data_IF_432494451282
#
_entry.id   IF_432494451282
#
_cell.length_a   1.000
_cell.length_b   1.000
_cell.length_c   1.000
_cell.angle_alpha   90.00
_cell.angle_beta   90.00
_cell.angle_gamma   90.00
#
_symmetry.space_group_name_H-M   'P 1'
#
loop_
_entity.id
_entity.type
_entity.pdbx_description
1 polymer ?
#
# COMPACT_ATOMS: atom_id res chain seq x y z
N UNK A 1 12.52 17.19 2.30
CA UNK A 1 11.98 16.05 1.37
C UNK A 1 12.25 16.04 0.05
N UNK A 2 13.46 14.85 -0.50
CA UNK A 2 12.85 14.50 -1.52
C UNK A 2 11.81 14.20 -2.20
N UNK A 3 11.58 14.73 -3.75
CA UNK A 3 10.19 14.35 -4.33
C UNK A 3 9.90 13.63 -5.65
N UNK A 4 9.49 12.20 -5.34
CA UNK A 4 9.49 11.62 -6.60
C UNK A 4 8.02 11.86 -7.31
N UNK A 5 8.55 12.52 -8.80
CA UNK A 5 7.61 12.61 -9.87
C UNK A 5 6.86 11.91 -10.50
N UNK A 6 5.62 11.76 -10.58
CA UNK A 6 5.36 10.26 -12.26
C UNK A 6 4.41 10.88 -12.65
N UNK A 7 3.84 10.61 -13.69
CA UNK A 7 3.18 10.69 -14.83
C UNK A 7 3.20 9.44 -15.13
N UNK A 8 1.14 8.91 -14.81
CA UNK A 8 0.51 7.88 -15.18
C UNK A 8 0.39 7.85 -16.82
N UNK A 9 0.16 6.57 -17.96
CA UNK A 9 -0.46 6.18 -18.52
C UNK A 9 -1.10 5.30 -18.99
N UNK A 10 -2.33 5.41 -19.24
CA UNK A 10 -3.14 4.52 -19.49
C UNK A 10 -3.26 3.72 -21.02
N UNK A 11 -3.68 2.48 -20.96
CA UNK A 11 -3.97 1.79 -22.19
C UNK A 11 -4.91 1.21 -21.95
N UNK A 12 -5.94 1.30 -23.01
CA UNK A 12 -7.17 0.24 -22.97
C UNK A 12 -7.44 -0.68 -24.05
N UNK A 13 -7.56 -2.18 -23.36
CA UNK A 13 -7.47 -3.47 -24.10
C UNK A 13 -8.61 -3.95 -24.39
N UNK A 14 -8.73 -5.19 -25.27
CA UNK A 14 -9.90 -5.69 -25.30
C UNK A 14 -9.44 -6.67 -24.44
N UNK A 15 -10.43 -7.01 -23.51
CA UNK A 15 -10.40 -7.80 -22.23
C UNK A 15 -11.27 -8.71 -21.84
N UNK A 16 -12.30 -9.28 -23.02
CA UNK A 16 -13.49 -10.39 -22.68
C UNK A 16 -12.88 -12.12 -22.67
N UNK A 17 -12.01 -12.00 -22.75
CA UNK A 17 -11.29 -13.19 -22.85
C UNK A 17 -10.41 -13.37 -21.45
N UNK A 18 -10.11 -12.21 -20.80
CA UNK A 18 -9.75 -12.28 -19.01
C UNK A 18 -10.16 -11.64 -17.99
N UNK A 19 -10.55 -12.78 -17.19
CA UNK A 19 -11.35 -12.53 -15.59
C UNK A 19 -9.65 -11.68 -14.80
N UNK A 20 -10.28 -10.53 -14.13
CA UNK A 20 -9.44 -10.13 -12.92
C UNK A 20 -8.18 -11.30 -12.64
N UNK A 21 -8.91 -12.29 -11.84
CA UNK A 21 -8.38 -13.88 -11.29
C UNK A 21 -7.51 -14.22 -12.17
N UNK A 22 -8.02 -14.88 -13.40
CA UNK A 22 -7.07 -15.16 -14.69
C UNK A 22 -5.37 -14.45 -14.89
N UNK A 23 -5.30 -13.17 -15.03
CA UNK A 23 -4.90 -11.86 -14.97
C UNK A 23 -3.73 -12.16 -13.95
N UNK A 24 -4.37 -11.92 -12.62
CA UNK A 24 -3.44 -12.10 -11.43
C UNK A 24 -2.38 -13.34 -11.63
N UNK A 25 -2.98 -14.08 -11.73
CA UNK A 25 -2.32 -15.53 -11.56
C UNK A 25 -1.14 -15.65 -13.03
N UNK A 26 -1.17 -14.81 -13.83
CA UNK A 26 -0.51 -15.04 -14.67
C UNK A 26 0.65 -13.93 -14.31
N UNK A 27 0.17 -12.98 -13.48
CA UNK A 27 1.51 -11.90 -13.23
C UNK A 27 2.26 -12.30 -11.44
N UNK A 28 1.46 -13.07 -11.30
CA UNK A 28 1.82 -12.75 -9.59
C UNK A 28 3.52 -13.65 -9.28
N UNK A 29 3.95 -14.84 -9.97
CA UNK A 29 4.98 -14.84 -9.89
C UNK A 29 5.80 -14.12 -10.16
N UNK A 30 5.78 -13.38 -11.24
CA UNK A 30 6.71 -12.39 -11.87
C UNK A 30 7.13 -11.01 -10.69
N UNK A 31 5.81 -10.43 -10.17
CA UNK A 31 6.04 -9.50 -9.47
C UNK A 31 5.70 -9.92 -7.80
N UNK A 32 6.97 -9.82 -7.37
CA UNK A 32 6.56 -9.96 -5.94
C UNK A 32 5.58 -9.25 -5.31
N UNK A 33 4.95 -9.25 -4.38
CA UNK A 33 3.95 -8.12 -3.42
C UNK A 33 3.24 -7.49 -4.74
N UNK A 34 2.56 -8.26 -5.40
CA UNK A 34 1.85 -7.71 -6.10
C UNK A 34 0.02 -8.06 -5.37
N UNK A 35 -0.80 -7.13 -5.28
CA UNK A 35 -2.22 -7.27 -4.69
C UNK A 35 -3.01 -7.70 -5.98
N UNK A 36 -3.91 -8.21 -5.73
CA UNK A 36 -5.24 -8.01 -6.13
C UNK A 36 -7.02 -7.90 -5.46
N UNK A 37 -7.22 -6.41 -5.78
CA UNK A 37 -8.47 -6.49 -5.13
C UNK A 37 -10.02 -6.41 -6.17
N UNK A 38 -10.85 -6.99 -5.39
CA UNK A 38 -11.76 -6.92 -6.52
C UNK A 38 -13.22 -6.86 -5.42
N UNK A 39 -13.71 -5.64 -6.28
CA UNK A 39 -15.35 -5.31 -5.52
C UNK A 39 -16.32 -6.54 -6.06
N UNK A 40 -17.30 -6.96 -5.25
CA UNK A 40 -18.14 -8.29 -5.11
C UNK A 40 -19.44 -7.33 -5.13
N UNK A 41 -20.14 -5.76 -5.41
CA UNK A 41 -21.23 -5.37 -4.82
C UNK A 41 -21.95 -5.64 -5.69
N UNK A 42 -23.02 -6.65 -4.94
CA UNK A 42 -24.14 -7.03 -5.54
C UNK A 42 -25.30 -5.95 -6.07
N UNK A 43 -25.23 -4.75 -5.53
CA UNK A 43 -26.47 -3.66 -5.13
C UNK A 43 -26.40 -2.97 -6.26
N UNK A 44 -25.43 -2.82 -6.68
CA UNK A 44 -25.24 -1.57 -8.13
C UNK A 44 -23.94 -1.70 -8.60
N UNK A 45 -24.33 -1.54 -10.38
CA UNK A 45 -23.69 -2.17 -11.15
C UNK A 45 -22.35 -1.18 -11.76
N UNK A 46 -22.37 0.10 -11.06
CA UNK A 46 -21.63 1.26 -11.00
C UNK A 46 -20.41 1.36 -10.41
N UNK A 47 -19.61 0.06 -9.26
CA UNK A 47 -18.53 -0.02 -8.68
C UNK A 47 -18.14 -1.33 -8.75
N UNK A 48 -18.47 -2.24 -9.55
CA UNK A 48 -17.93 -3.99 -9.51
C UNK A 48 -16.39 -3.39 -10.69
N UNK A 49 -15.28 -3.06 -10.22
CA UNK A 49 -13.84 -2.79 -10.43
C UNK A 49 -13.13 -3.72 -9.43
N UNK A 50 -11.82 -4.39 -10.41
CA UNK A 50 -10.56 -5.15 -9.78
C UNK A 50 -9.68 -4.33 -10.42
N UNK A 51 -8.80 -4.31 -9.57
CA UNK A 51 -7.54 -3.52 -8.84
C UNK A 51 -6.38 -4.79 -8.84
N UNK A 52 -5.50 -4.82 -10.06
CA UNK A 52 -3.91 -5.54 -9.80
C UNK A 52 -3.31 -4.64 -9.56
N UNK A 53 -2.49 -4.53 -8.51
CA UNK A 53 -1.62 -3.66 -8.33
C UNK A 53 0.12 -4.65 -8.38
N UNK A 54 1.15 -4.15 -8.91
CA UNK A 54 2.03 -4.90 -9.44
C UNK A 54 3.22 -3.87 -8.66
N UNK A 55 4.64 -4.79 -8.82
CA UNK A 55 5.78 -4.06 -8.80
C UNK A 55 5.93 -2.98 -8.15
N UNK A 56 5.45 -2.56 -6.59
CA UNK A 56 5.48 -1.45 -6.02
C UNK A 56 6.62 -1.04 -6.10
N UNK A 57 7.23 0.91 -5.65
CA UNK A 57 7.76 1.74 -5.97
C UNK A 57 8.24 1.86 -4.23
N UNK A 58 8.10 1.81 -3.74
CA UNK A 58 7.61 2.32 -2.24
C UNK A 58 7.15 1.69 -1.25
N UNK A 59 6.72 1.71 -0.10
CA UNK A 59 6.18 0.94 1.01
C UNK A 59 6.68 1.85 2.77
N UNK A 60 5.28 2.19 3.51
CA UNK A 60 5.68 2.36 4.58
C UNK A 60 5.28 1.17 5.58
N UNK A 61 5.73 1.10 6.49
CA UNK A 61 5.26 -0.07 7.50
C UNK A 61 5.35 0.05 8.72
N UNK A 62 4.62 0.16 9.66
CA UNK A 62 4.63 0.07 11.27
C UNK A 62 4.73 -1.11 11.82
N UNK A 63 5.92 -1.31 12.81
CA UNK A 63 5.89 -2.23 13.41
C UNK A 63 6.68 -2.28 15.39
N UNK A 64 6.60 -2.63 16.25
CA UNK A 64 7.01 -2.03 17.40
C UNK A 64 7.58 -0.99 17.86
N UNK A 65 6.22 -0.07 17.68
CA UNK A 65 6.26 1.10 17.75
C UNK A 65 7.62 2.16 16.70
N UNK A 66 7.89 1.83 15.92
CA UNK A 66 8.87 1.86 14.72
C UNK A 66 7.72 2.12 13.09
N UNK A 67 8.10 3.60 12.55
CA UNK A 67 7.77 3.34 11.32
C UNK A 67 8.90 3.53 10.44
N UNK A 68 8.83 2.48 9.38
CA UNK A 68 9.53 2.32 8.30
C UNK A 68 9.39 2.45 7.30
N UNK A 69 9.94 3.64 6.15
CA UNK A 69 9.75 3.82 4.81
C UNK A 69 10.45 3.47 4.21
N UNK A 70 10.35 2.90 2.71
CA UNK A 70 11.20 2.94 2.05
C UNK A 70 10.91 3.78 0.37
N UNK A 71 11.66 3.67 -0.22
CA UNK A 71 11.38 4.94 -1.38
C UNK A 71 12.23 4.26 -2.57
N UNK A 72 11.79 4.88 -3.75
CA UNK A 72 11.97 4.51 -5.34
C UNK A 72 13.42 4.71 -5.02
N UNK A 73 14.28 5.10 -4.77
CA UNK A 73 15.63 5.12 -4.93
C UNK A 73 16.95 4.33 -4.06
N UNK A 74 16.25 3.86 -3.32
CA UNK A 74 16.45 2.62 -2.22
C UNK A 74 16.90 3.33 -1.15
N UNK A 75 16.17 4.65 -0.64
CA UNK A 75 17.00 5.71 0.35
C UNK A 75 15.40 4.59 1.65
N UNK A 76 16.14 4.56 2.67
CA UNK A 76 14.99 3.87 3.59
C UNK A 76 15.45 5.44 4.94
N UNK A 77 14.07 5.60 5.42
CA UNK A 77 13.96 6.02 7.36
C UNK A 77 13.15 5.78 8.34
N UNK A 78 13.52 5.65 9.03
CA UNK A 78 12.84 4.77 10.21
C UNK A 78 12.95 6.03 11.62
N UNK A 79 11.20 6.15 11.99
CA UNK A 79 11.01 6.91 13.09
C UNK A 79 10.23 6.23 14.03
N UNK A 80 10.34 6.49 15.04
CA UNK A 80 9.96 6.02 16.58
C UNK A 80 8.55 6.68 16.25
N UNK A 81 7.39 5.86 16.54
CA UNK A 81 5.91 6.52 17.05
C UNK A 81 6.34 7.02 18.37
N UNK A 82 5.26 8.27 18.46
CA UNK A 82 5.67 8.95 19.81
C UNK A 82 4.26 9.59 20.20
N UNK A 83 3.68 10.46 20.94
CA UNK A 83 2.60 11.44 21.14
C UNK A 83 2.53 12.32 20.10
N UNK A 84 3.84 13.07 19.90
CA UNK A 84 3.66 13.99 18.51
C UNK A 84 4.23 13.40 17.45
N UNK A 85 5.03 12.09 17.39
CA UNK A 85 4.74 11.34 15.56
C UNK A 85 4.11 10.36 15.69
N UNK A 86 2.83 10.13 15.26
CA UNK A 86 1.45 9.06 15.48
C UNK A 86 2.10 8.56 14.04
N UNK A 87 1.07 7.25 14.14
CA UNK A 87 1.25 6.54 12.28
C UNK A 87 0.55 7.73 11.27
N UNK A 88 -0.46 8.27 11.75
CA UNK A 88 -0.90 9.03 10.28
C UNK A 88 0.49 10.19 10.27
N UNK A 89 0.88 10.53 10.79
CA UNK A 89 2.25 11.35 10.20
C UNK A 89 2.83 10.59 9.41
N UNK A 90 2.74 9.58 10.29
CA UNK A 90 4.38 8.83 9.09
C UNK A 90 3.59 8.54 7.85
N UNK A 91 2.47 7.93 7.71
CA UNK A 91 1.92 8.19 6.69
C UNK A 91 2.03 8.99 5.64
N UNK A 92 1.52 10.11 5.82
CA UNK A 92 1.06 11.51 5.85
C UNK A 92 2.73 12.03 5.06
N UNK A 93 3.59 12.04 5.71
CA UNK A 93 4.90 12.53 5.47
C UNK A 93 5.48 11.58 4.37
N UNK A 94 5.19 10.50 4.38
CA UNK A 94 6.09 9.41 3.01
C UNK A 94 4.95 9.83 1.88
N UNK A 95 3.50 10.14 2.33
CA UNK A 95 2.45 10.19 0.75
C UNK A 95 2.89 11.76 0.43
N UNK A 96 3.66 12.82 0.64
CA UNK A 96 4.22 13.91 0.65
C UNK A 96 4.94 13.76 0.01
N UNK A 97 6.34 12.61 -0.27
CA UNK A 97 7.21 12.51 -0.85
C UNK A 97 6.89 12.17 -2.64
N UNK A 98 5.22 11.78 -2.60
CA UNK A 98 5.02 11.76 -4.14
C UNK A 98 4.43 12.62 -4.87
N UNK A 99 4.32 12.82 -6.04
CA UNK A 99 3.35 14.13 -7.28
C UNK A 99 3.04 13.06 -8.09
N UNK A 100 1.64 12.99 -8.65
CA UNK A 100 1.37 12.00 -9.59
C UNK A 100 0.50 12.59 -10.22
N UNK A 101 0.54 12.67 -11.68
CA UNK A 101 -0.30 13.16 -12.77
C UNK A 101 -0.35 12.42 -13.88
N UNK A 102 -1.44 13.06 -14.78
CA UNK A 102 -1.75 12.05 -15.70
C UNK A 102 -3.48 11.60 -15.17
N UNK A 103 -3.72 10.58 -16.48
CA UNK A 103 -5.35 10.16 -16.44
C UNK A 103 -5.45 8.75 -15.59
N UNK A 104 -5.88 8.79 -14.70
CA UNK A 104 -6.24 7.47 -13.19
C UNK A 104 -4.90 7.70 -12.55
N UNK A 105 -4.45 8.90 -12.23
CA UNK A 105 -3.82 8.89 -11.09
C UNK A 105 -4.58 8.75 -9.93
N UNK A 106 -5.53 8.78 -9.39
CA UNK A 106 -6.37 8.78 -8.62
C UNK A 106 -6.18 7.21 -7.94
N UNK A 107 -6.07 6.21 -9.25
CA UNK A 107 -5.73 5.09 -8.31
C UNK A 107 -4.31 4.52 -7.95
N UNK A 108 -3.26 5.81 -8.05
CA UNK A 108 -2.21 5.74 -7.63
C UNK A 108 -2.37 5.84 -5.99
N UNK A 109 -1.48 4.63 -5.36
CA UNK A 109 -1.73 4.92 -3.47
C UNK A 109 -1.18 3.63 -3.12
N UNK A 110 -1.47 3.93 -1.95
CA UNK A 110 -1.18 2.41 -0.44
C UNK A 110 -2.30 1.57 -1.08
N UNK A 111 -1.41 0.16 -0.83
CA UNK A 111 -1.96 -0.56 -1.13
C UNK A 111 -1.76 -1.60 -0.36
N UNK A 112 -2.29 -2.34 0.79
CA UNK A 112 -1.92 -3.54 1.82
C UNK A 112 -2.75 -3.70 2.68
N UNK A 113 -1.79 -3.66 3.97
CA UNK A 113 -3.03 -4.26 5.19
C UNK A 113 -2.36 -3.42 6.47
N UNK A 114 -3.67 -3.30 7.35
CA UNK A 114 -3.64 -3.23 8.90
C UNK A 114 -4.05 -4.20 9.55
N UNK A 115 -3.14 -4.67 10.55
CA UNK A 115 -4.01 -5.60 11.67
C UNK A 115 -4.54 -4.91 12.74
N UNK A 116 -5.46 -5.97 13.65
CA UNK A 116 -5.58 -5.60 14.84
C UNK A 116 -4.75 -4.27 15.67
N UNK A 117 -3.42 -4.97 15.85
CA UNK A 117 -2.27 -4.34 16.84
C UNK A 117 -2.42 -3.20 16.50
N UNK A 118 -2.58 -2.55 14.91
CA UNK A 118 -2.11 -1.24 14.50
C UNK A 118 -2.72 -0.35 15.25
N UNK A 119 -4.14 -0.44 16.04
CA UNK A 119 -5.17 0.35 17.02
C UNK A 119 -4.45 0.98 17.60
N UNK A 120 -3.45 0.38 18.44
CA UNK A 120 -2.82 0.86 19.22
C UNK A 120 -1.56 2.48 19.00
N UNK A 121 -1.55 2.74 17.46
CA UNK A 121 -0.80 3.74 17.39
C UNK A 121 -2.07 4.65 16.78
N UNK A 122 -2.96 4.77 16.77
CA UNK A 122 -4.36 5.54 16.74
C UNK A 122 -4.86 5.83 17.64
N UNK A 123 -4.98 5.13 18.62
CA UNK A 123 -5.78 5.52 20.02
C UNK A 123 -5.17 4.77 21.16
N UNK A 124 -5.44 5.34 22.58
CA UNK A 124 -4.87 5.09 23.64
C UNK A 124 -5.42 3.79 24.41
N UNK A 125 -5.19 2.66 23.95
CA UNK A 125 -5.37 1.22 24.10
C UNK A 125 -4.32 0.84 24.30
N UNK A 126 -4.38 -0.14 25.60
CA UNK A 126 -3.73 -1.14 25.97
C UNK A 126 -3.77 -2.35 25.26
N UNK A 127 -3.21 -2.62 23.59
CA UNK A 127 -2.69 -3.79 23.05
C UNK A 127 -1.58 -3.77 23.46
N UNK A 128 -1.20 -5.17 23.71
CA UNK A 128 0.31 -5.81 23.60
C UNK A 128 0.90 -5.93 22.42
N UNK A 129 1.88 -5.69 22.39
CA UNK A 129 3.32 -5.80 21.49
C UNK A 129 3.45 -7.62 21.37
N UNK A 130 3.09 -8.16 20.05
CA UNK A 130 3.44 -9.34 19.42
C UNK A 130 4.30 -9.51 18.95
N UNK A 131 4.97 -10.33 19.47
CA UNK A 131 6.47 -10.77 18.36
C UNK A 131 6.38 -12.17 18.32
N UNK A 132 6.55 -12.63 17.07
CA UNK A 132 6.77 -13.93 16.64
C UNK A 132 8.07 -14.60 15.71
N UNK A 133 8.95 -15.35 16.72
CA UNK A 133 10.57 -15.56 16.46
C UNK A 133 10.25 -15.97 14.75
N UNK A 134 9.43 -16.31 14.49
CA UNK A 134 9.48 -17.11 12.83
C UNK A 134 8.59 -16.07 11.91
N UNK A 135 8.15 -15.24 12.32
CA UNK A 135 7.21 -14.96 11.31
C UNK A 135 6.39 -13.27 12.24
N UNK A 136 7.49 -12.31 12.26
CA UNK A 136 7.13 -11.14 12.89
C UNK A 136 6.64 -10.04 11.87
N UNK A 137 5.73 -10.32 11.40
CA UNK A 137 4.74 -9.37 10.52
C UNK A 137 4.72 -8.39 11.23
N UNK A 138 4.70 -6.87 9.98
CA UNK A 138 4.56 -5.55 10.90
C UNK A 138 3.38 -5.29 11.03
N UNK A 139 2.68 -4.86 12.06
CA UNK A 139 1.22 -4.72 12.64
C UNK A 139 0.58 -3.67 11.01
N UNK A 140 0.89 -3.16 10.47
CA UNK A 140 0.37 -2.35 9.16
C UNK A 140 1.94 -2.51 8.28
N UNK A 141 1.33 -2.45 6.77
CA UNK A 141 2.76 -2.27 6.21
C UNK A 141 1.49 -1.80 4.40
N UNK A 142 1.48 -1.05 4.22
CA UNK A 142 1.56 -0.35 2.97
C UNK A 142 2.47 -0.22 1.76
N UNK A 143 2.58 -0.35 0.48
CA UNK A 143 3.12 -0.14 -0.84
C UNK A 143 2.64 0.66 -1.61
N UNK A 144 3.24 1.44 -1.97
CA UNK A 144 2.99 2.19 -2.66
C UNK A 144 2.82 1.62 -4.34
N UNK A 145 1.92 1.67 -5.28
CA UNK A 145 1.62 1.56 -6.52
C UNK A 145 1.10 2.62 -7.33
N UNK A 146 2.19 3.06 -8.35
CA UNK A 146 1.98 3.67 -9.33
C UNK A 146 1.22 2.63 -10.55
N UNK A 147 -0.11 3.06 -10.81
CA UNK A 147 -0.99 2.35 -11.01
C UNK A 147 -1.17 3.12 -12.82
#
# INVERSE_FOLDING_TARGET
>A
MKTFTYTTRCKTILGDLHTPVSTYLKVRDIFPQSALMESSDYHGSENNRSFIGLNPVASIGINHGTATATYPDGSMEEHPITEHFRADHAISDFLNHFKVSGEYNNYCGLYGYTTFNAVRYFEHINVKDSRDPKNDAPDMLLYYINT
#
